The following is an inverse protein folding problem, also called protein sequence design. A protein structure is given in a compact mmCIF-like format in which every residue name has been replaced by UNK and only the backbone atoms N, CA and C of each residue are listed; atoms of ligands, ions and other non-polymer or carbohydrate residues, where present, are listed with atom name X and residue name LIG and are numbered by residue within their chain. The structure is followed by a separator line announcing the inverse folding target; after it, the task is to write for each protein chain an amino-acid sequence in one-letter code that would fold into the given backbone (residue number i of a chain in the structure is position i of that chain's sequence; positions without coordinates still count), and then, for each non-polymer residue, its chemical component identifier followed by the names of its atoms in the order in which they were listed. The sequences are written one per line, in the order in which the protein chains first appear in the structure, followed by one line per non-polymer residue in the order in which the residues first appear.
data_IF_195197083711
#
_entry.id   IF_195197083711
#
_cell.length_a   1.000
_cell.length_b   1.000
_cell.length_c   1.000
_cell.angle_alpha   90.00
_cell.angle_beta   90.00
_cell.angle_gamma   90.00
#
_symmetry.space_group_name_H-M   'P 1'
#
loop_
_entity.id
_entity.type
_entity.pdbx_description
1 polymer ?
#
# COMPACT_ATOMS: atom_id res chain seq x y z
N UNK A 1 -21.52 -4.90 -4.57
CA UNK A 1 -19.93 -5.26 -4.70
C UNK A 1 -19.59 -5.72 -6.06
N UNK A 2 -18.49 -4.84 -6.34
CA UNK A 2 -17.68 -5.13 -7.62
C UNK A 2 -17.26 -6.58 -8.14
N UNK A 3 -17.43 -6.69 -9.30
CA UNK A 3 -17.04 -7.90 -9.71
C UNK A 3 -14.93 -8.53 -9.20
N UNK A 4 -14.46 -7.25 -9.68
CA UNK A 4 -13.06 -7.99 -8.96
C UNK A 4 -12.92 -8.12 -7.56
N UNK A 5 -13.78 -7.64 -7.02
CA UNK A 5 -13.51 -7.62 -5.10
C UNK A 5 -14.32 -9.11 -5.54
N UNK A 6 -15.17 -9.88 -5.79
CA UNK A 6 -15.51 -11.21 -5.58
C UNK A 6 -14.50 -12.04 -6.14
N UNK A 7 -13.89 -12.17 -7.40
CA UNK A 7 -12.89 -12.63 -8.03
C UNK A 7 -11.65 -13.00 -7.14
N UNK A 8 -10.92 -11.54 -6.45
CA UNK A 8 -9.79 -11.05 -5.36
C UNK A 8 -10.07 -12.09 -4.19
N UNK A 9 -11.78 -12.16 -3.71
CA UNK A 9 -12.18 -13.29 -2.70
C UNK A 9 -11.92 -14.47 -2.42
N UNK A 10 -12.60 -15.06 -3.95
CA UNK A 10 -13.00 -15.98 -4.53
C UNK A 10 -11.93 -17.17 -5.13
N UNK A 11 -11.46 -16.36 -5.94
CA UNK A 11 -10.18 -16.93 -6.40
C UNK A 11 -9.29 -17.66 -6.28
N UNK A 12 -8.75 -17.39 -5.05
CA UNK A 12 -7.43 -17.63 -3.98
C UNK A 12 -8.03 -19.37 -3.68
N UNK A 13 -9.51 -19.47 -3.44
CA UNK A 13 -9.91 -20.63 -2.61
C UNK A 13 -10.37 -21.36 -3.36
N UNK A 14 -9.84 -21.35 -5.51
CA UNK A 14 -10.58 -22.18 -6.13
C UNK A 14 -9.35 -22.50 -7.17
N UNK A 15 -8.43 -21.88 -6.87
CA UNK A 15 -7.25 -22.42 -7.87
C UNK A 15 -6.28 -21.21 -8.10
N UNK A 16 -7.00 -19.94 -7.78
CA UNK A 16 -6.34 -19.21 -8.44
C UNK A 16 -6.92 -18.37 -9.58
N UNK A 17 -6.12 -17.88 -10.65
CA UNK A 17 -6.25 -17.51 -11.72
C UNK A 17 -6.50 -18.05 -12.81
N UNK A 18 -7.13 -18.60 -13.67
CA UNK A 18 -7.57 -19.42 -15.01
C UNK A 18 -6.11 -19.29 -15.59
N UNK A 19 -5.44 -20.38 -16.21
CA UNK A 19 -4.48 -20.69 -17.35
C UNK A 19 -4.87 -19.57 -18.52
N UNK A 20 -4.07 -18.85 -19.05
CA UNK A 20 -4.25 -18.79 -20.68
C UNK A 20 -5.72 -17.53 -20.67
N UNK A 21 -6.04 -17.43 -19.88
CA UNK A 21 -7.23 -16.49 -19.50
C UNK A 21 -6.63 -15.30 -19.40
N UNK A 22 -6.84 -14.20 -20.29
CA UNK A 22 -6.54 -12.50 -20.33
C UNK A 22 -7.61 -12.10 -19.43
N UNK A 23 -8.86 -12.25 -19.50
CA UNK A 23 -9.93 -11.55 -19.02
C UNK A 23 -11.05 -12.26 -18.38
N UNK A 24 -11.72 -11.81 -17.60
CA UNK A 24 -13.05 -12.54 -17.29
C UNK A 24 -14.07 -11.43 -17.03
N UNK A 25 -15.28 -11.66 -17.28
CA UNK A 25 -16.49 -11.37 -17.40
C UNK A 25 -17.76 -12.20 -16.63
N UNK A 26 -18.72 -11.35 -16.12
CA UNK A 26 -19.87 -12.35 -15.80
C UNK A 26 -21.37 -12.11 -16.97
N UNK A 27 -22.16 -12.84 -16.32
CA UNK A 27 -23.36 -12.73 -16.76
C UNK A 27 -24.30 -12.43 -16.04
N UNK A 28 -25.69 -11.94 -15.93
CA UNK A 28 -26.94 -12.02 -15.68
C UNK A 28 -26.75 -13.35 -14.97
N UNK A 29 -27.06 -14.25 -14.53
CA UNK A 29 -27.08 -15.76 -14.12
C UNK A 29 -25.73 -15.89 -12.93
N UNK A 30 -24.55 -14.76 -13.52
CA UNK A 30 -23.50 -15.10 -12.19
C UNK A 30 -22.56 -15.92 -12.32
N UNK A 31 -22.75 -16.11 -13.64
CA UNK A 31 -21.57 -17.33 -14.10
C UNK A 31 -20.47 -16.50 -14.71
N UNK A 32 -19.10 -16.77 -14.46
CA UNK A 32 -18.11 -15.69 -14.88
C UNK A 32 -17.54 -16.54 -16.51
N UNK A 33 -16.66 -16.25 -17.04
CA UNK A 33 -15.85 -16.97 -18.33
C UNK A 33 -15.29 -15.72 -18.74
N UNK A 34 -14.58 -16.53 -19.85
CA UNK A 34 -13.55 -15.62 -20.24
C UNK A 34 -13.98 -14.15 -21.18
N UNK A 35 -13.80 -13.38 -21.42
CA UNK A 35 -14.08 -12.22 -22.65
C UNK A 35 -13.90 -12.33 -23.76
N UNK A 36 -14.79 -12.10 -24.58
CA UNK A 36 -14.88 -12.36 -26.08
C UNK A 36 -15.19 -13.69 -26.60
N UNK A 37 -16.34 -14.45 -25.23
CA UNK A 37 -17.01 -15.93 -25.90
C UNK A 37 -16.02 -16.93 -25.25
N UNK A 38 -16.36 -17.32 -24.05
CA UNK A 38 -15.34 -18.49 -23.46
C UNK A 38 -16.75 -19.41 -22.91
N UNK A 39 -16.61 -20.66 -22.54
CA UNK A 39 -17.39 -21.93 -21.36
C UNK A 39 -17.60 -20.81 -20.28
N UNK A 40 -18.36 -20.99 -19.50
CA UNK A 40 -18.66 -21.25 -18.04
C UNK A 40 -17.45 -21.56 -17.14
N UNK A 41 -16.67 -21.05 -17.01
CA UNK A 41 -15.50 -21.09 -15.19
C UNK A 41 -15.75 -21.07 -14.16
N UNK A 42 -16.41 -20.21 -13.64
CA UNK A 42 -17.12 -20.44 -12.37
C UNK A 42 -18.71 -19.80 -11.98
N UNK A 43 -19.16 -20.16 -11.52
CA UNK A 43 -20.81 -19.68 -10.57
C UNK A 43 -20.18 -18.86 -9.33
N UNK A 44 -20.65 -17.16 -9.61
CA UNK A 44 -20.21 -16.54 -8.54
C UNK A 44 -21.25 -15.79 -8.11
N UNK A 45 -21.55 -15.21 -6.99
CA UNK A 45 -22.40 -14.12 -6.86
C UNK A 45 -22.91 -13.04 -7.69
N UNK A 46 -23.66 -12.70 -8.20
CA UNK A 46 -23.83 -11.39 -8.98
C UNK A 46 -23.30 -10.19 -8.39
N UNK A 47 -22.50 -9.79 -9.33
CA UNK A 47 -21.55 -8.66 -8.91
C UNK A 47 -22.47 -7.47 -9.59
N UNK A 48 -22.09 -6.15 -8.64
CA UNK A 48 -23.48 -5.02 -9.02
C UNK A 48 -22.76 -4.73 -10.65
N UNK A 49 -21.57 -4.77 -11.39
CA UNK A 49 -21.07 -4.33 -12.52
C UNK A 49 -20.94 -4.94 -13.68
N UNK A 50 -22.00 -6.16 -13.18
CA UNK A 50 -21.77 -7.18 -13.51
C UNK A 50 -21.60 -7.15 -15.68
N UNK A 51 -23.02 -6.36 -16.11
CA UNK A 51 -23.17 -5.86 -17.58
C UNK A 51 -22.05 -5.49 -18.25
N UNK A 52 -21.19 -4.44 -17.76
CA UNK A 52 -20.10 -3.47 -18.09
C UNK A 52 -18.94 -4.18 -17.44
N UNK A 53 -18.89 -4.69 -16.59
CA UNK A 53 -16.79 -5.15 -15.58
C UNK A 53 -16.51 -6.03 -16.48
N UNK A 54 -15.38 -6.09 -17.72
CA UNK A 54 -14.35 -6.79 -17.62
C UNK A 54 -13.20 -6.69 -16.71
N UNK A 55 -12.65 -7.79 -16.00
CA UNK A 55 -11.51 -7.94 -14.99
C UNK A 55 -10.45 -8.43 -16.06
N UNK A 56 -9.30 -7.61 -16.23
CA UNK A 56 -8.05 -8.15 -16.81
C UNK A 56 -7.08 -9.01 -15.59
N UNK A 57 -6.73 -9.86 -16.09
CA UNK A 57 -5.57 -10.35 -15.35
C UNK A 57 -5.08 -9.66 -14.54
N UNK A 58 -4.02 -8.51 -14.63
CA UNK A 58 -3.28 -7.50 -14.19
C UNK A 58 -4.32 -6.74 -13.01
N UNK A 59 -5.58 -6.27 -13.61
CA UNK A 59 -6.30 -5.85 -12.46
C UNK A 59 -6.74 -6.76 -11.25
N UNK A 60 -6.72 -7.70 -11.26
CA UNK A 60 -6.88 -8.82 -10.20
C UNK A 60 -5.84 -8.71 -9.48
N UNK A 61 -5.04 -9.41 -10.24
CA UNK A 61 -3.66 -9.53 -9.66
C UNK A 61 -2.89 -8.37 -8.50
N UNK A 62 -3.09 -6.60 -9.15
CA UNK A 62 -2.79 -5.89 -8.36
C UNK A 62 -4.13 -5.58 -7.41
N UNK A 63 -5.64 -5.82 -7.80
CA UNK A 63 -6.63 -5.66 -6.32
C UNK A 63 -6.22 -6.88 -5.32
N UNK A 64 -5.33 -8.11 -5.81
CA UNK A 64 -4.97 -8.92 -4.48
C UNK A 64 -4.02 -9.04 -4.23
N UNK A 65 -2.94 -8.30 -4.33
CA UNK A 65 -1.60 -7.32 -4.24
C UNK A 65 -1.98 -6.48 -2.63
N UNK A 66 -3.50 -5.50 -3.69
CA UNK A 66 -3.60 -4.59 -2.67
C UNK A 66 -4.48 -5.25 -1.54
N UNK A 67 -5.60 -5.80 -2.25
CA UNK A 67 -6.07 -6.43 -0.55
C UNK A 67 -5.54 -7.65 0.56
N UNK A 68 -4.34 -7.78 0.17
CA UNK A 68 -2.74 -8.60 0.83
C UNK A 68 -2.39 -7.91 1.45
N UNK A 69 -2.03 -6.30 1.39
CA UNK A 69 -1.49 -5.05 1.99
C UNK A 69 -1.57 -5.04 3.49
N UNK A 70 -1.30 -5.79 4.32
CA UNK A 70 -1.01 -5.71 5.56
C UNK A 70 -0.61 -4.29 6.13
N UNK A 71 -1.26 -3.27 6.39
CA UNK A 71 -1.00 -1.94 6.62
C UNK A 71 -0.33 -2.36 8.39
N UNK A 72 0.72 -1.91 8.87
CA UNK A 72 1.87 -1.67 10.11
C UNK A 72 2.03 -0.77 10.90
N UNK A 73 0.52 -1.70 11.86
CA UNK A 73 0.21 -0.53 13.39
C UNK A 73 1.64 0.04 14.20
N UNK A 74 2.52 -0.39 13.93
CA UNK A 74 3.76 -0.22 14.68
C UNK A 74 3.93 -1.11 15.70
N UNK A 75 2.86 -1.85 15.25
CA UNK A 75 3.87 -3.27 16.74
C UNK A 75 5.21 -4.11 16.47
N UNK A 76 5.82 -4.58 17.00
CA UNK A 76 7.21 -5.65 17.05
C UNK A 76 6.62 -6.99 17.48
N UNK A 77 7.12 -8.21 16.28
CA UNK A 77 7.25 -7.86 15.59
C UNK A 77 6.47 -7.66 14.09
N UNK A 78 7.55 -7.20 13.47
CA UNK A 78 6.48 -7.01 12.09
C UNK A 78 6.15 -8.26 11.22
N UNK A 79 4.77 -8.08 10.70
CA UNK A 79 4.24 -9.44 10.51
C UNK A 79 5.22 -9.55 8.81
N UNK A 80 5.30 -10.98 8.60
CA UNK A 80 5.88 -11.19 7.10
C UNK A 80 4.59 -10.88 5.84
N UNK A 81 4.97 -10.17 5.23
CA UNK A 81 4.08 -10.03 4.12
C UNK A 81 3.76 -8.19 4.39
N UNK A 82 3.89 -7.90 5.38
CA UNK A 82 3.78 -6.67 5.73
C UNK A 82 4.75 -5.49 4.82
N UNK A 83 4.18 -4.71 3.83
CA UNK A 83 5.51 -3.54 3.24
C UNK A 83 5.53 -2.41 4.08
N UNK A 84 6.57 -1.25 4.30
CA UNK A 84 6.75 -0.32 5.43
C UNK A 84 8.15 0.48 4.53
N UNK A 85 8.23 1.90 4.76
CA UNK A 85 9.07 2.07 5.12
C UNK A 85 10.31 1.99 5.52
N UNK A 86 11.88 1.97 5.04
CA UNK A 86 12.61 1.19 5.78
C UNK A 86 14.11 2.34 5.71
N UNK A 87 14.49 2.96 6.44
CA UNK A 87 15.84 3.59 6.64
C UNK A 87 17.18 2.76 7.30
N UNK A 88 18.10 3.01 6.41
CA UNK A 88 19.22 2.11 6.67
C UNK A 88 20.17 3.25 7.74
N UNK A 89 20.47 2.97 8.77
CA UNK A 89 21.75 3.86 9.51
C UNK A 89 23.28 3.93 9.58
N UNK A 90 23.20 5.24 9.18
CA UNK A 90 24.60 5.55 8.94
C UNK A 90 24.89 5.43 7.22
N UNK A 91 23.54 5.19 5.99
CA UNK A 91 23.36 5.69 4.75
C UNK A 91 22.49 6.54 4.43
N UNK A 92 22.77 8.29 4.66
CA UNK A 92 22.10 9.28 4.11
C UNK A 92 21.90 9.07 2.90
N UNK A 93 22.15 8.59 1.92
CA UNK A 93 21.77 8.22 0.38
C UNK A 93 20.37 7.33 0.30
N UNK A 94 20.50 7.14 1.07
CA UNK A 94 18.73 6.25 1.07
C UNK A 94 17.95 7.42 2.25
N UNK A 95 17.29 7.62 1.65
CA UNK A 95 15.86 8.16 2.11
C UNK A 95 15.03 7.21 2.03
N UNK A 96 14.15 7.37 3.30
CA UNK A 96 13.24 6.47 3.62
C UNK A 96 12.52 5.45 2.52
N UNK A 97 13.11 4.48 2.08
CA UNK A 97 12.33 3.50 0.96
C UNK A 97 11.44 2.22 1.30
N UNK A 98 10.53 1.86 -0.17
CA UNK A 98 10.08 0.81 0.64
C UNK A 98 10.49 -0.49 0.49
N UNK A 99 9.69 -1.14 1.36
CA UNK A 99 10.66 -2.91 1.35
C UNK A 99 9.41 -3.66 1.55
N UNK A 100 9.57 -4.86 1.59
CA UNK A 100 8.39 -5.86 2.16
C UNK A 100 8.90 -6.54 3.33
N UNK A 101 8.89 -6.69 4.56
CA UNK A 101 9.24 -7.69 5.51
C UNK A 101 8.86 -9.11 5.13
N UNK A 102 9.97 -10.03 4.86
CA UNK A 102 9.68 -11.41 4.62
C UNK A 102 9.47 -12.18 5.77
N UNK A 103 10.49 -11.04 7.04
CA UNK A 103 10.35 -12.23 8.44
C UNK A 103 10.94 -11.44 9.38
N UNK A 104 10.37 -11.56 10.03
CA UNK A 104 11.57 -10.72 11.35
C UNK A 104 11.56 -11.66 12.63
N UNK A 105 12.89 -11.71 13.12
CA UNK A 105 12.99 -12.23 15.00
C UNK A 105 14.16 -11.92 15.25
N UNK A 106 14.16 -11.42 16.33
CA UNK A 106 15.29 -11.17 16.85
C UNK A 106 16.18 -9.96 16.36
N UNK A 107 17.37 -10.05 16.25
CA UNK A 107 18.01 -9.07 15.57
C UNK A 107 18.23 -9.09 13.81
N UNK A 108 17.46 -10.21 13.22
CA UNK A 108 17.34 -10.62 11.72
C UNK A 108 16.41 -10.21 11.42
N UNK A 109 16.47 -9.45 10.17
CA UNK A 109 15.31 -8.95 9.20
C UNK A 109 15.49 -9.14 8.06
N UNK A 110 14.40 -10.05 7.21
CA UNK A 110 14.43 -9.77 6.07
C UNK A 110 13.82 -8.85 4.73
N UNK A 111 14.34 -8.85 3.77
CA UNK A 111 13.45 -7.59 3.32
C UNK A 111 13.93 -7.94 1.63
N UNK A 112 12.63 -7.76 0.90
CA UNK A 112 12.43 -8.07 -0.29
C UNK A 112 12.50 -6.34 -0.82
N UNK A 113 13.15 -6.55 -1.78
CA UNK A 113 13.73 -4.78 -2.60
C UNK A 113 13.13 -5.05 -3.92
N UNK A 114 11.94 -4.54 -4.12
CA UNK A 114 11.72 -4.04 -5.41
C UNK A 114 12.04 -3.61 -6.11
N UNK A 115 12.81 -3.07 -5.86
CA UNK A 115 13.93 -2.01 -6.89
C UNK A 115 14.70 -3.53 -8.10
N UNK A 116 15.55 -3.95 -7.27
CA UNK A 116 16.58 -5.32 -7.76
C UNK A 116 15.71 -6.70 -7.84
N UNK A 117 14.34 -6.60 -7.04
CA UNK A 117 13.52 -7.88 -7.38
C UNK A 117 14.56 -9.02 -6.16
N UNK A 118 14.92 -8.29 -5.18
CA UNK A 118 16.10 -9.13 -4.84
C UNK A 118 15.52 -9.80 -2.97
N UNK A 119 15.96 -10.02 -2.38
CA UNK A 119 15.58 -10.59 -1.06
C UNK A 119 16.72 -10.57 0.26
N UNK A 120 17.06 -9.51 1.12
CA UNK A 120 18.33 -9.72 1.63
C UNK A 120 17.85 -9.74 3.22
N UNK A 121 19.03 -10.35 3.84
CA UNK A 121 18.88 -10.32 5.39
C UNK A 121 19.77 -9.16 6.03
N UNK A 122 19.22 -8.64 6.88
CA UNK A 122 20.05 -7.52 7.37
C UNK A 122 19.66 -7.37 9.15
N UNK A 123 20.41 -6.85 9.60
CA UNK A 123 20.64 -6.33 10.81
C UNK A 123 19.54 -5.41 11.58
N UNK A 124 18.52 -6.20 12.36
CA UNK A 124 17.70 -5.25 12.99
C UNK A 124 17.88 -3.56 13.99
N UNK A 125 19.15 -3.80 14.17
CA UNK A 125 19.66 -3.08 15.21
C UNK A 125 20.11 -1.65 13.91
N UNK A 126 20.59 -1.89 12.70
CA UNK A 126 20.81 -0.76 11.53
C UNK A 126 19.39 -0.51 11.02
N UNK A 127 18.23 -0.81 11.10
CA UNK A 127 17.26 -0.79 10.72
C UNK A 127 16.01 0.11 11.82
N UNK A 128 15.42 1.34 10.54
CA UNK A 128 14.09 2.20 11.30
C UNK A 128 13.32 1.77 10.57
N UNK A 129 12.25 1.45 10.57
CA UNK A 129 10.80 1.37 10.25
C UNK A 129 10.18 2.40 10.26
N UNK A 130 8.99 2.65 8.96
CA UNK A 130 8.00 3.16 9.72
C UNK A 130 6.49 2.79 8.38
N UNK A 131 5.07 2.72 8.84
CA UNK A 131 4.17 2.50 7.89
C UNK A 131 4.33 3.19 6.51
N UNK A 132 4.23 2.69 5.14
CA UNK A 132 4.60 3.39 4.25
C UNK A 132 3.30 4.44 4.43
N UNK A 133 3.77 5.68 4.09
CA UNK A 133 2.93 7.13 3.82
C UNK A 133 2.58 7.15 2.05
N UNK A 134 1.48 8.16 2.76
CA UNK A 134 0.97 8.27 0.87
C UNK A 134 1.51 9.75 0.63
N UNK A 135 1.62 9.31 -0.34
CA UNK A 135 1.97 10.54 -1.31
C UNK A 135 1.44 11.80 -0.48
N UNK A 136 0.40 12.48 0.05
CA UNK A 136 -0.24 13.08 0.90
C UNK A 136 0.07 13.44 2.23
N UNK A 137 0.58 12.68 2.84
CA UNK A 137 1.61 12.47 3.88
C UNK A 137 2.91 12.89 3.32
N UNK A 138 3.23 12.49 2.56
CA UNK A 138 4.94 12.91 2.10
C UNK A 138 4.72 14.58 2.11
N UNK A 139 4.16 15.06 1.33
CA UNK A 139 3.96 16.63 1.17
C UNK A 139 3.67 17.02 2.14
N UNK A 140 2.71 16.35 3.18
CA UNK A 140 2.62 17.19 4.54
C UNK A 140 3.38 17.37 5.05
N UNK A 141 4.74 16.31 5.49
CA UNK A 141 6.09 15.76 6.21
C UNK A 141 6.64 17.48 5.26
N UNK A 142 7.10 17.21 4.40
CA UNK A 142 7.86 17.95 3.58
C UNK A 142 7.44 19.30 3.76
N UNK A 143 6.32 19.84 3.70
CA UNK A 143 5.40 21.47 4.22
C UNK A 143 6.23 21.47 5.31
N UNK A 144 5.68 20.29 6.83
CA UNK A 144 6.14 20.46 7.96
C UNK A 144 7.95 21.15 8.21
N UNK A 145 8.43 20.09 7.09
CA UNK A 145 10.00 20.47 7.47
C UNK A 145 10.01 22.07 6.90
N UNK A 146 9.97 22.00 6.42
CA UNK A 146 9.97 23.22 5.06
C UNK A 146 9.72 25.07 6.27
N UNK A 147 8.65 24.68 7.09
CA UNK A 147 7.44 25.59 7.93
C UNK A 147 8.36 25.43 8.93
N UNK A 148 9.20 24.71 9.24
CA UNK A 148 9.95 24.18 10.91
C UNK A 148 11.32 25.34 10.37
N UNK A 149 11.98 25.01 9.35
CA UNK A 149 13.03 25.66 8.86
C UNK A 149 13.10 27.50 8.87
N UNK A 150 11.48 27.49 8.91
CA UNK A 150 11.55 29.26 9.26
C UNK A 150 11.36 29.68 10.67
N UNK A 151 11.36 28.47 11.79
CA UNK A 151 11.18 28.80 13.14
C UNK A 151 12.98 28.98 13.86
N UNK A 152 12.46 30.42 14.07
CA UNK A 152 14.06 30.44 15.15
C UNK A 152 14.82 29.43 16.15
N UNK A 153 13.86 28.79 16.22
CA UNK A 153 14.23 27.35 17.88
C UNK A 153 13.85 26.18 16.99
N UNK A 154 15.48 25.23 17.30
CA UNK A 154 15.18 24.13 16.30
C UNK A 154 15.25 22.89 17.47
N UNK A 155 13.74 22.54 17.96
CA UNK A 155 13.74 21.39 19.19
C UNK A 155 12.62 20.92 18.70
N UNK A 156 12.44 19.73 19.38
CA UNK A 156 11.10 18.81 19.30
C UNK A 156 9.91 19.47 19.22
N UNK A 157 9.76 20.24 20.89
CA UNK A 157 8.49 20.30 20.96
C UNK A 157 8.35 21.89 19.93
N UNK A 158 8.86 22.75 18.98
CA UNK A 158 8.41 23.26 18.10
C UNK A 158 7.84 22.76 16.90
N UNK A 159 8.72 21.64 16.58
CA UNK A 159 8.23 20.29 15.30
C UNK A 159 6.73 19.87 15.59
N UNK A 160 6.90 19.62 16.73
CA UNK A 160 5.23 19.70 17.16
C UNK A 160 4.06 20.53 17.28
N UNK A 161 4.21 21.75 17.19
CA UNK A 161 3.77 22.89 17.41
C UNK A 161 3.34 23.78 16.16
N UNK A 162 4.50 23.34 14.66
CA UNK A 162 4.64 23.96 13.68
C UNK A 162 2.86 22.62 12.56
N UNK A 163 3.03 21.17 13.02
CA UNK A 163 2.57 20.39 12.87
C UNK A 163 1.36 20.68 13.41
N UNK A 164 1.14 20.99 14.44
CA UNK A 164 -0.21 21.32 14.49
C UNK A 164 -0.86 22.54 14.10
N UNK A 165 0.10 23.43 13.14
CA UNK A 165 -0.67 24.31 12.87
C UNK A 165 -0.69 24.54 11.19
N UNK A 166 0.41 23.39 10.72
CA UNK A 166 -0.28 22.70 9.37
C UNK A 166 -1.34 21.77 9.51
N UNK A 167 -1.85 21.35 10.42
CA UNK A 167 -3.09 20.56 10.45
C UNK A 167 -4.40 21.77 10.65
N UNK A 168 -4.13 22.62 11.17
CA UNK A 168 -5.18 23.28 11.19
C UNK A 168 -5.53 24.53 9.94
N UNK A 169 -4.26 24.64 9.25
CA UNK A 169 -4.60 25.29 7.90
C UNK A 169 -5.42 24.62 6.99
N UNK A 170 -4.87 23.02 7.00
CA UNK A 170 -5.15 21.79 6.47
C UNK A 170 -6.70 21.96 6.37
N UNK A 171 -7.29 21.95 7.73
CA UNK A 171 -8.57 21.59 8.38
C UNK A 171 -9.33 23.37 8.03
N UNK A 172 -9.13 24.37 7.35
CA UNK A 172 -9.47 25.67 7.12
C UNK A 172 -9.74 26.38 8.33
N UNK A 173 -9.29 25.90 9.49
CA UNK A 173 -9.45 26.54 10.96
C UNK A 173 -8.59 28.02 10.62
N UNK A 174 -7.38 27.88 10.11
CA UNK A 174 -6.84 29.44 10.18
C UNK A 174 -6.86 29.81 8.84
N UNK A 175 -7.89 31.29 9.05
CA UNK A 175 -8.23 32.28 8.11
C UNK A 175 -7.31 32.76 7.44
N UNK A 176 -7.66 32.60 5.66
CA UNK A 176 -6.29 33.61 4.93
C UNK A 176 -5.47 32.38 4.59
N UNK A 177 -4.92 31.84 5.32
CA UNK A 177 -4.08 30.98 4.44
C UNK A 177 -4.76 29.62 4.05
N UNK A 178 -4.37 28.95 3.18
CA UNK A 178 -4.98 27.51 2.57
C UNK A 178 -3.77 27.05 1.39
N UNK A 179 -3.78 25.63 1.37
CA UNK A 179 -2.75 24.74 1.36
C UNK A 179 -3.53 24.51 -0.73
N UNK A 180 -2.68 24.73 -1.57
CA UNK A 180 -3.49 24.45 -2.81
C UNK A 180 -2.65 23.33 -3.02
#
# INVERSE_FOLDING_TARGET
MKLKEILVQKLPKMGGWPEDVHALVQNSSGCVYQAGWGENLYILRLADDWMDAEVTREQYEAALAASQKVEWDGSYPIKPGTDVDVHFDGDDSRVWTEFRVEYMRGDVVVLHDYRSDDVGAYSNRRLKFRPIRSEADKKRDEAIRAMHEFTTIKNSEIIRSVKCIYDAIAAGKIHGVRIE
#
